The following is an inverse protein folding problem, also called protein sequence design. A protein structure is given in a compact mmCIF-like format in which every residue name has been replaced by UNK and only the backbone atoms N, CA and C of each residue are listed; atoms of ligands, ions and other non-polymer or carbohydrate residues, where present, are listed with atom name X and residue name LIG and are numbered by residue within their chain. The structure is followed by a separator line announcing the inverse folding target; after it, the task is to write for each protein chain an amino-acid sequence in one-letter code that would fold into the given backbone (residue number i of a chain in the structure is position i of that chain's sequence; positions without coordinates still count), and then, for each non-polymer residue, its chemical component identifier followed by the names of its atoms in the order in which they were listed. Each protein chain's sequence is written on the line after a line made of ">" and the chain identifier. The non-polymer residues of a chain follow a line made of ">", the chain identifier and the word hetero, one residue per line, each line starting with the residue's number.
data_IF_873569457721
#
_entry.id   IF_873569457721
#
_cell.length_a   1.000
_cell.length_b   1.000
_cell.length_c   1.000
_cell.angle_alpha   90.00
_cell.angle_beta   90.00
_cell.angle_gamma   90.00
#
_symmetry.space_group_name_H-M   'P 1'
#
loop_
_entity.id
_entity.type
_entity.pdbx_description
1 polymer ?
#
# COMPACT_ATOMS: atom_id res chain seq x y z
N UNK A 1 0.63 -1.39 9.17
CA UNK A 1 0.16 -2.60 7.51
C UNK A 1 0.83 -2.35 6.86
N UNK A 2 1.15 -3.77 6.21
CA UNK A 2 2.61 -4.23 5.05
C UNK A 2 1.51 -3.35 4.07
N UNK A 3 2.09 -2.78 3.21
CA UNK A 3 1.72 -2.31 1.58
C UNK A 3 1.18 -3.31 1.10
N UNK A 4 1.61 -4.96 1.04
CA UNK A 4 1.17 -6.04 0.10
C UNK A 4 -0.19 -6.52 0.46
N UNK A 5 -0.61 -5.95 1.52
CA UNK A 5 -1.75 -5.97 2.04
C UNK A 5 -2.92 -5.84 0.89
N UNK A 6 -3.03 -4.75 0.70
CA UNK A 6 -3.57 -4.24 -0.67
C UNK A 6 -4.44 -5.13 -1.74
N UNK A 7 -3.47 -6.11 -2.10
CA UNK A 7 -3.62 -7.39 -2.83
C UNK A 7 -4.80 -8.12 -2.48
N UNK A 8 -4.90 -8.27 -1.39
CA UNK A 8 -6.01 -9.13 -0.77
C UNK A 8 -7.34 -8.58 -0.52
N UNK A 9 -7.09 -7.32 0.11
CA UNK A 9 -8.14 -6.52 0.60
C UNK A 9 -8.80 -6.25 0.52
N UNK A 10 -10.33 -6.61 0.19
CA UNK A 10 -11.36 -5.90 -0.90
C UNK A 10 -12.30 -5.45 0.35
N UNK A 11 -13.45 -4.41 -0.40
CA UNK A 11 -14.16 -4.12 0.94
C UNK A 11 -15.93 -4.91 1.34
N UNK A 12 -15.58 -5.52 2.52
CA UNK A 12 -16.07 -5.79 3.38
C UNK A 12 -17.64 -5.82 2.95
N UNK A 13 -18.13 -4.66 2.59
CA UNK A 13 -19.47 -4.51 2.29
C UNK A 13 -19.84 -5.02 0.89
N UNK A 14 -19.16 -4.33 -0.37
CA UNK A 14 -19.48 -4.53 -1.97
C UNK A 14 -18.79 -5.26 -2.59
N UNK A 15 -17.47 -6.13 -1.47
CA UNK A 15 -16.45 -6.90 -2.44
C UNK A 15 -15.83 -6.08 -3.69
N UNK A 16 -15.87 -4.69 -3.88
CA UNK A 16 -14.91 -4.01 -4.41
C UNK A 16 -14.14 -4.18 -4.51
N UNK A 17 -12.99 -4.51 -5.23
CA UNK A 17 -11.19 -4.36 -5.51
C UNK A 17 -10.86 -3.93 -6.87
N UNK A 18 -9.51 -3.40 -6.90
CA UNK A 18 -8.80 -2.61 -5.78
C UNK A 18 -9.41 -1.50 -4.76
N UNK A 19 -8.87 -1.18 -3.83
CA UNK A 19 -9.16 -0.18 -2.83
C UNK A 19 -8.12 0.87 -2.66
N UNK A 20 -8.16 1.94 -2.71
CA UNK A 20 -7.26 3.28 -2.64
C UNK A 20 -7.12 2.75 -1.05
N UNK A 21 -5.43 3.62 -1.12
CA UNK A 21 -5.01 3.30 0.52
C UNK A 21 -4.16 4.64 0.13
N UNK A 22 -4.34 5.53 1.12
CA UNK A 22 -3.92 6.78 1.91
C UNK A 22 -2.95 6.55 3.40
N UNK A 23 -1.63 6.75 3.09
CA UNK A 23 -0.65 6.35 3.88
C UNK A 23 -0.34 7.59 4.86
N UNK A 24 -0.52 7.88 5.82
CA UNK A 24 -0.08 9.32 6.95
C UNK A 24 0.82 9.28 7.88
N UNK A 25 1.42 7.96 8.51
CA UNK A 25 2.61 7.48 8.88
C UNK A 25 3.06 6.00 8.82
N UNK A 26 3.93 6.03 9.13
CA UNK A 26 5.33 4.78 9.08
C UNK A 26 5.63 4.21 10.54
N UNK A 27 5.51 3.09 11.11
CA UNK A 27 6.24 2.55 12.01
C UNK A 27 7.33 2.06 11.69
N UNK A 28 7.90 1.66 10.90
CA UNK A 28 9.06 1.73 10.64
C UNK A 28 10.17 3.07 10.48
N UNK A 29 10.83 2.92 11.41
CA UNK A 29 11.73 4.05 12.09
C UNK A 29 12.49 4.84 10.55
N UNK A 30 12.57 5.83 10.83
CA UNK A 30 13.20 6.88 9.76
C UNK A 30 14.81 6.61 9.10
N UNK A 31 15.27 6.16 10.36
CA UNK A 31 16.95 5.15 9.61
C UNK A 31 17.00 4.20 9.36
N UNK A 32 15.82 3.56 9.54
CA UNK A 32 15.70 2.16 8.75
C UNK A 32 15.04 2.16 7.20
N UNK A 33 14.03 3.52 6.97
CA UNK A 33 13.38 3.54 5.75
C UNK A 33 14.28 4.00 5.58
N UNK A 34 15.64 5.13 5.59
CA UNK A 34 16.48 6.00 4.69
C UNK A 34 17.27 4.29 4.21
N UNK A 35 17.86 3.29 5.14
CA UNK A 35 18.18 2.28 4.46
C UNK A 35 17.84 1.31 3.79
N UNK A 36 16.51 1.24 4.08
CA UNK A 36 15.66 0.28 3.06
C UNK A 36 15.91 0.79 1.49
N UNK A 37 15.47 2.21 1.62
CA UNK A 37 15.63 3.21 0.59
C UNK A 37 16.72 2.93 -0.19
N UNK A 38 17.66 3.14 0.64
CA UNK A 38 19.28 3.11 -0.13
C UNK A 38 20.07 2.14 -0.47
N UNK A 39 19.47 0.76 -0.26
CA UNK A 39 19.99 -0.37 -0.44
C UNK A 39 18.97 -1.35 -2.04
N UNK A 40 17.80 -0.35 -2.00
CA UNK A 40 16.92 -0.69 -3.19
C UNK A 40 17.68 -0.62 -4.63
N UNK A 41 17.11 -1.60 -5.27
CA UNK A 41 18.08 -1.40 -6.92
C UNK A 41 19.07 -2.52 -6.26
N UNK A 42 19.34 -2.98 -5.12
CA UNK A 42 20.79 -3.50 -5.14
C UNK A 42 20.22 -5.10 -4.81
N UNK A 43 20.33 -6.16 -5.80
CA UNK A 43 19.50 -7.41 -5.52
C UNK A 43 20.03 -7.74 -4.57
N UNK A 44 19.66 -8.74 -3.22
CA UNK A 44 20.56 -9.36 -2.09
C UNK A 44 20.13 -10.81 -2.13
N UNK A 45 21.48 -11.42 -1.93
CA UNK A 45 21.06 -13.06 -2.52
C UNK A 45 20.15 -13.69 -0.99
N UNK A 46 20.32 -12.98 -0.09
CA UNK A 46 18.83 -13.16 1.12
C UNK A 46 17.64 -13.40 0.99
N UNK A 47 17.29 -12.38 -0.04
CA UNK A 47 15.88 -12.09 -0.53
C UNK A 47 15.34 -12.97 -1.72
N UNK A 48 16.75 -14.37 -2.34
CA UNK A 48 16.36 -14.56 -3.44
C UNK A 48 15.15 -15.39 -3.51
N UNK A 49 15.12 -16.25 -2.52
CA UNK A 49 13.93 -17.29 -2.66
C UNK A 49 12.48 -16.23 -2.74
N UNK A 50 12.30 -14.98 -1.99
CA UNK A 50 11.49 -13.94 -2.03
C UNK A 50 11.14 -13.26 -3.27
N UNK A 51 12.24 -12.89 -3.87
CA UNK A 51 11.87 -12.48 -5.36
C UNK A 51 11.43 -13.63 -6.26
N UNK A 52 11.60 -14.99 -6.16
CA UNK A 52 11.19 -16.04 -6.91
C UNK A 52 9.57 -15.80 -6.30
N UNK A 53 9.31 -15.83 -5.56
CA UNK A 53 7.79 -15.66 -5.06
C UNK A 53 6.87 -14.55 -5.22
N UNK A 54 7.74 -13.14 -4.95
CA UNK A 54 7.28 -12.04 -5.90
C UNK A 54 7.20 -12.45 -6.97
N UNK A 55 8.06 -12.87 -8.08
CA UNK A 55 7.90 -12.88 -9.38
C UNK A 55 6.94 -13.93 -10.01
N UNK A 56 6.42 -14.57 -9.04
CA UNK A 56 5.57 -15.42 -9.62
C UNK A 56 4.19 -15.29 -9.34
N UNK A 57 3.94 -14.52 -7.96
CA UNK A 57 2.32 -13.93 -7.63
C UNK A 57 2.57 -12.52 -8.96
N UNK A 58 3.39 -11.74 -9.17
CA UNK A 58 3.34 -11.26 -10.81
C UNK A 58 2.59 -11.14 -11.38
N UNK A 59 3.17 -12.70 -12.24
CA UNK A 59 3.16 -13.31 -13.53
C UNK A 59 2.01 -14.00 -13.29
N UNK A 60 1.39 -14.69 -12.16
CA UNK A 60 0.02 -15.33 -12.03
C UNK A 60 -1.13 -14.03 -11.52
N UNK A 61 -1.01 -12.75 -11.40
CA UNK A 61 -1.87 -11.92 -11.40
C UNK A 61 -2.13 -11.94 -9.80
N UNK A 62 -2.01 -13.03 -8.75
CA UNK A 62 -1.75 -12.91 -7.25
C UNK A 62 -1.44 -11.37 -6.47
N UNK A 63 -0.40 -10.69 -7.14
CA UNK A 63 -0.02 -9.38 -6.91
C UNK A 63 -0.22 -8.65 -8.01
N UNK A 64 -1.52 -7.47 -7.62
CA UNK A 64 -2.43 -6.97 -9.10
C UNK A 64 -1.83 -5.27 -8.78
N UNK A 65 -0.68 -5.66 -9.77
CA UNK A 65 -0.04 -3.68 -10.57
C UNK A 65 -0.77 -2.56 -10.12
N UNK A 66 -2.79 -3.02 -10.54
CA UNK A 66 -3.13 -1.93 -10.24
C UNK A 66 -3.62 -1.40 -8.82
N UNK A 67 -3.83 -3.14 -8.01
CA UNK A 67 -3.89 -2.49 -6.60
C UNK A 67 -2.90 -1.70 -6.17
N UNK A 68 -1.56 -1.65 -6.87
CA UNK A 68 -0.34 -1.11 -6.15
C UNK A 68 -0.37 0.19 -6.79
N UNK A 69 -0.98 0.48 -7.97
CA UNK A 69 -1.27 1.97 -8.06
C UNK A 69 -2.18 2.77 -7.41
N UNK A 70 -3.12 2.08 -6.55
CA UNK A 70 -3.82 2.44 -5.93
C UNK A 70 -3.67 2.98 -4.51
N UNK A 71 -2.44 3.22 -4.09
CA UNK A 71 -1.34 3.24 -2.84
C UNK A 71 -1.35 4.90 -3.63
N UNK A 72 -0.98 6.19 -2.25
CA UNK A 72 -0.96 7.35 -2.35
C UNK A 72 -0.09 7.48 -1.14
N UNK A 73 1.41 7.58 -0.99
CA UNK A 73 1.88 8.10 -0.01
C UNK A 73 1.81 9.21 0.93
N UNK A 74 1.17 9.93 1.71
CA UNK A 74 1.03 11.12 1.82
C UNK A 74 1.72 11.19 3.29
N UNK A 75 2.85 10.43 3.31
CA UNK A 75 4.02 10.92 4.38
C UNK A 75 4.79 11.61 4.34
N UNK A 76 5.29 12.37 4.84
CA UNK A 76 6.59 13.69 4.40
C UNK A 76 7.70 12.67 4.96
N UNK A 77 7.70 11.57 4.46
CA UNK A 77 9.29 10.75 4.51
C UNK A 77 9.96 10.59 3.05
N UNK A 78 11.10 11.53 2.61
CA UNK A 78 11.28 11.62 1.66
C UNK A 78 12.40 10.07 1.32
N UNK A 79 12.73 9.49 1.76
CA UNK A 79 13.16 7.98 1.73
C UNK A 79 12.00 7.48 0.82
N UNK A 80 10.98 7.25 1.62
CA UNK A 80 9.70 6.55 0.75
C UNK A 80 8.98 6.89 -0.24
N UNK A 81 9.27 8.44 -0.01
CA UNK A 81 8.73 8.88 -1.91
C UNK A 81 9.30 8.91 -3.06
N UNK A 82 11.09 8.71 -2.37
CA UNK A 82 12.51 8.45 -3.55
C UNK A 82 11.74 6.83 -4.07
N UNK A 83 11.75 6.05 -3.00
CA UNK A 83 11.54 4.22 -3.19
C UNK A 83 10.27 4.31 -3.91
N UNK A 84 9.11 4.88 -3.66
CA UNK A 84 7.74 4.86 -4.07
C UNK A 84 7.55 5.33 -5.78
N UNK A 85 8.63 5.99 -6.21
CA UNK A 85 9.01 6.71 -7.41
C UNK A 85 9.25 5.30 -8.01
N UNK A 86 10.59 4.94 -7.77
CA UNK A 86 11.08 3.84 -7.91
C UNK A 86 10.31 2.33 -8.10
N UNK A 87 9.52 2.27 -7.68
CA UNK A 87 8.04 1.27 -7.86
C UNK A 87 7.51 1.45 -9.00
N UNK A 88 6.77 2.77 -8.95
CA UNK A 88 6.04 3.08 -9.94
C UNK A 88 6.47 3.30 -11.54
N UNK A 89 7.97 3.60 -11.64
CA UNK A 89 8.55 3.46 -12.27
C UNK A 89 8.51 1.80 -13.28
N UNK A 90 8.97 0.90 -12.09
CA UNK A 90 9.05 -0.56 -12.72
C UNK A 90 7.72 -1.12 -12.96
N UNK A 91 6.74 -0.47 -12.01
CA UNK A 91 5.26 -1.32 -12.38
C UNK A 91 4.62 -0.29 -13.70
N UNK A 92 5.39 0.67 -14.06
CA UNK A 92 4.95 1.20 -15.58
C UNK A 92 5.45 0.44 -16.89
N UNK A 93 6.99 0.17 -16.47
CA UNK A 93 7.87 -0.75 -16.93
C UNK A 93 7.21 -2.12 -17.38
N UNK A 94 6.61 -2.58 -16.58
CA UNK A 94 6.08 -4.49 -16.58
C UNK A 94 4.68 -3.79 -17.25
N UNK A 95 4.21 -2.99 -17.30
CA UNK A 95 2.51 -2.80 -17.87
C UNK A 95 2.90 -2.71 -19.49
N UNK A 96 4.13 -2.08 -19.84
CA UNK A 96 4.35 -1.91 -20.66
C UNK A 96 4.93 -3.32 -21.74
N UNK A 97 5.27 -4.33 -21.20
CA UNK A 97 5.73 -5.27 -21.34
C UNK A 97 5.62 -6.53 -21.04
N UNK A 98 5.48 -7.66 -21.53
CA UNK A 98 4.39 -8.81 -21.27
C UNK A 98 5.07 -9.40 -20.05
N UNK A 99 5.03 -9.64 -18.89
CA UNK A 99 5.54 -9.53 -17.57
C UNK A 99 5.04 -11.07 -17.12
N UNK A 100 3.73 -11.69 -17.83
CA UNK A 100 3.17 -13.02 -17.19
C UNK A 100 4.24 -14.33 -17.38
N UNK A 101 6.10 -14.37 -17.32
CA UNK A 101 6.65 -15.25 -17.06
C UNK A 101 7.53 -14.79 -15.93
N UNK A 102 7.48 -15.90 -14.83
CA UNK A 102 8.64 -15.95 -13.83
C UNK A 102 10.17 -15.58 -14.26
N UNK A 103 10.48 -16.30 -14.89
CA UNK A 103 11.96 -16.66 -15.36
C UNK A 103 12.34 -15.15 -16.28
N UNK A 104 11.52 -14.50 -16.98
CA UNK A 104 11.62 -13.04 -17.78
C UNK A 104 11.49 -12.26 -15.98
N UNK A 105 10.95 -12.30 -15.37
CA UNK A 105 10.96 -11.09 -14.63
C UNK A 105 12.42 -11.65 -13.90
N UNK A 106 12.74 -12.25 -13.24
CA UNK A 106 13.83 -12.34 -12.49
C UNK A 106 15.11 -12.66 -13.67
N UNK A 107 15.49 -12.50 -14.24
CA UNK A 107 16.39 -12.41 -15.22
C UNK A 107 16.49 -10.85 -15.65
N UNK A 108 15.55 -10.47 -16.02
CA UNK A 108 15.22 -9.29 -17.00
C UNK A 108 14.98 -7.57 -15.81
N UNK A 109 14.53 -7.88 -15.13
CA UNK A 109 13.93 -7.02 -13.90
C UNK A 109 14.30 -7.06 -12.53
N UNK A 110 15.46 -8.39 -12.05
CA UNK A 110 16.16 -8.08 -10.84
C UNK A 110 16.27 -7.18 -10.19
N UNK A 111 16.39 -5.77 -10.16
CA UNK A 111 16.73 -4.78 -9.36
C UNK A 111 14.88 -3.78 -9.35
N UNK A 112 13.96 -4.11 -10.45
CA UNK A 112 12.55 -3.97 -10.40
C UNK A 112 12.30 -4.81 -8.98
N UNK A 113 12.44 -6.16 -9.24
CA UNK A 113 12.16 -6.93 -8.04
C UNK A 113 12.08 -6.44 -6.68
N UNK A 114 13.72 -6.26 -6.56
CA UNK A 114 13.96 -5.65 -5.05
C UNK A 114 13.66 -4.23 -4.74
N UNK A 115 13.30 -3.49 -5.40
CA UNK A 115 12.52 -2.25 -4.89
C UNK A 115 11.16 -2.33 -5.11
N UNK A 116 10.73 -3.21 -5.83
CA UNK A 116 9.05 -3.63 -4.88
C UNK A 116 8.99 -4.41 -3.97
N UNK A 117 9.89 -5.60 -3.57
CA UNK A 117 10.25 -6.53 -2.43
C UNK A 117 9.88 -5.78 -1.57
N UNK A 118 10.95 -4.68 -1.61
CA UNK A 118 11.37 -3.72 -0.28
C UNK A 118 10.59 -3.22 -0.32
N UNK A 119 9.38 -2.32 -1.02
CA UNK A 119 8.42 -1.51 -0.53
C UNK A 119 7.44 -2.42 0.01
N UNK A 120 6.95 -3.22 -0.45
CA UNK A 120 6.13 -4.42 -0.29
C UNK A 120 6.22 -5.02 0.84
N UNK A 121 6.88 -4.98 1.63
CA UNK A 121 7.42 -6.20 2.71
C UNK A 121 8.12 -5.70 4.01
N UNK A 122 9.12 -4.93 3.26
CA UNK A 122 10.10 -4.01 5.01
C UNK A 122 9.10 -2.94 5.19
N UNK A 123 8.83 -2.22 4.28
CA UNK A 123 7.96 -0.60 5.27
C UNK A 123 6.64 -1.67 6.09
N UNK A 124 6.19 -0.31 6.69
CA UNK A 124 4.95 -0.70 7.58
C UNK A 124 4.67 0.43 7.96
N UNK A 125 3.00 0.17 7.81
CA UNK A 125 2.36 2.15 8.17
C UNK A 125 1.99 1.51 9.45
N UNK A 126 1.92 3.22 9.95
CA UNK A 126 1.79 3.01 10.90
C UNK A 126 0.00 3.53 11.23
N UNK A 127 -0.41 4.79 10.76
CA UNK A 127 -1.26 5.42 10.10
C UNK A 127 -1.38 5.27 9.19
N UNK A 128 -3.20 5.30 8.59
CA UNK A 128 -3.80 5.61 7.39
C UNK A 128 -4.81 5.10 6.93
N UNK A 129 -5.27 5.51 5.52
CA UNK A 129 -7.17 5.58 5.48
C UNK A 129 -7.32 3.85 4.01
N UNK A 130 -7.60 3.71 4.09
CA UNK A 130 -8.07 2.87 2.72
C UNK A 130 -9.87 3.12 2.30
N UNK A 131 -10.00 3.56 1.71
CA UNK A 131 -11.15 4.17 1.02
C UNK A 131 -11.20 3.07 -0.20
N UNK A 132 -13.03 2.63 -0.50
CA UNK A 132 -13.42 1.89 -1.26
C UNK A 132 -14.09 3.12 -2.78
N UNK A 133 -13.86 2.93 -3.84
CA UNK A 133 -14.01 4.35 -4.80
C UNK A 133 -15.30 3.36 -5.28
N UNK A 134 -16.04 2.18 -4.97
CA UNK A 134 -17.18 1.88 -5.38
C UNK A 134 -18.58 2.39 -4.45
N UNK A 135 -18.44 1.97 -3.23
CA UNK A 135 -19.48 2.27 -2.03
C UNK A 135 -19.29 3.83 -1.25
N UNK A 136 -17.84 4.50 -1.67
CA UNK A 136 -17.43 5.50 -0.69
C UNK A 136 -17.18 5.03 0.75
N UNK A 137 -17.05 4.15 1.27
CA UNK A 137 -16.70 3.40 2.25
C UNK A 137 -15.13 4.02 2.85
N UNK A 138 -14.51 3.92 4.06
CA UNK A 138 -13.12 4.17 4.16
C UNK A 138 -13.38 3.37 5.57
N UNK A 139 -11.99 2.67 5.64
CA UNK A 139 -11.73 2.14 6.60
C UNK A 139 -10.36 3.10 7.86
N UNK A 140 -9.95 3.15 8.45
CA UNK A 140 -8.78 3.60 9.41
C UNK A 140 -7.68 2.31 9.32
N UNK A 141 -6.38 2.77 8.95
CA UNK A 141 -5.63 1.88 9.60
C UNK A 141 -4.73 2.42 10.52
N UNK A 142 -4.65 1.85 11.60
CA UNK A 142 -3.77 2.45 12.84
C UNK A 142 -4.54 3.21 14.10
N UNK A 143 -5.80 3.08 13.97
CA UNK A 143 -7.07 4.00 14.49
C UNK A 143 -6.97 3.63 16.23
N UNK A 144 -7.42 2.37 16.66
CA UNK A 144 -7.84 1.43 17.49
C UNK A 144 -6.08 0.70 18.10
N UNK A 145 -5.79 -0.24 16.64
CA UNK A 145 -4.33 -0.47 17.29
C UNK A 145 -3.41 -0.77 16.28
N UNK A 146 -2.17 0.53 16.32
CA UNK A 146 -1.00 0.71 15.30
C UNK A 146 -1.23 -0.28 14.16
N UNK A 147 -0.72 -0.11 12.95
CA UNK A 147 -0.48 -0.62 11.87
C UNK A 147 -1.56 -1.67 11.33
N UNK A 148 -2.66 -1.57 12.32
CA UNK A 148 -4.01 -2.41 11.91
C UNK A 148 -5.14 -2.01 10.89
N UNK A 149 -5.38 -2.30 10.23
CA UNK A 149 -6.61 -1.97 8.96
C UNK A 149 -7.60 -2.62 9.87
N UNK A 150 -8.67 -1.58 10.02
CA UNK A 150 -9.86 -1.76 10.66
C UNK A 150 -11.19 -1.80 9.58
N UNK A 151 -11.50 -2.91 8.41
CA UNK A 151 -11.87 -3.01 7.83
C UNK A 151 -13.54 -3.82 8.50
N UNK A 152 -14.43 -3.00 9.62
CA UNK A 152 -15.81 -3.22 10.15
C UNK A 152 -16.79 -2.82 9.74
N UNK A 153 -17.74 -3.42 9.43
CA UNK A 153 -18.75 -3.01 9.30
C UNK A 153 -19.24 -1.67 9.52
N UNK A 154 -20.25 -1.30 9.19
CA UNK A 154 -20.88 0.30 9.50
C UNK A 154 -21.41 0.19 11.15
N UNK A 155 -22.06 -0.65 11.65
CA UNK A 155 -22.40 -1.08 12.56
C UNK A 155 -22.08 -1.32 13.62
N UNK A 156 -20.84 -1.60 13.55
CA UNK A 156 -19.59 -1.85 14.65
C UNK A 156 -18.48 -0.45 14.90
N UNK A 157 -18.77 0.60 13.86
CA UNK A 157 -17.89 1.52 14.03
C UNK A 157 -18.49 2.64 14.82
N UNK A 158 -17.18 3.03 15.76
CA UNK A 158 -17.65 3.83 16.59
C UNK A 158 -17.11 5.63 16.13
N UNK A 159 -18.61 6.13 16.21
CA UNK A 159 -18.57 7.45 15.37
C UNK A 159 -17.54 8.61 16.15
N UNK A 160 -17.34 8.60 17.76
CA UNK A 160 -16.55 9.34 18.30
C UNK A 160 -15.04 9.60 17.77
N UNK A 161 -14.78 8.07 17.62
CA UNK A 161 -13.55 7.44 17.68
C UNK A 161 -13.40 8.11 15.76
N UNK A 162 -14.11 7.51 15.03
CA UNK A 162 -13.79 8.03 13.57
C UNK A 162 -13.86 9.09 13.56
N UNK A 163 -15.07 9.85 14.13
CA UNK A 163 -14.73 11.68 13.60
C UNK A 163 -13.06 11.82 14.26
N UNK A 164 -12.71 11.67 15.07
CA UNK A 164 -11.43 12.14 15.90
C UNK A 164 -10.06 12.01 14.90
N UNK A 165 -10.58 10.71 14.21
CA UNK A 165 -9.50 9.99 13.62
C UNK A 165 -9.35 10.75 11.98
N UNK A 166 -10.32 11.37 11.68
CA UNK A 166 -11.15 11.62 10.52
C UNK A 166 -10.19 13.56 10.97
N UNK A 167 -10.89 14.11 11.95
CA UNK A 167 -10.36 15.52 12.25
C UNK A 167 -8.43 15.34 12.67
N UNK A 168 -7.77 14.61 13.29
CA UNK A 168 -6.56 13.90 13.07
C UNK A 168 -5.86 14.25 12.08
N UNK A 169 -6.32 13.63 10.56
CA UNK A 169 -5.55 13.36 9.18
C UNK A 169 -6.62 14.46 8.51
N UNK A 170 -7.57 15.51 8.67
CA UNK A 170 -8.04 16.27 7.89
C UNK A 170 -7.56 17.11 6.86
N UNK A 171 -6.07 17.44 7.15
CA UNK A 171 -5.11 18.22 5.75
C UNK A 171 -4.30 16.65 4.95
N UNK A 172 -4.64 15.73 5.39
CA UNK A 172 -4.21 14.69 4.01
C UNK A 172 -5.91 13.71 3.73
N UNK A 173 -6.37 13.64 4.07
CA UNK A 173 -7.85 13.10 3.64
C UNK A 173 -8.16 13.60 2.23
N UNK A 174 -8.63 12.59 1.38
CA UNK A 174 -9.10 13.07 0.18
C UNK A 174 -10.55 13.69 0.39
N UNK A 175 -10.77 14.16 -0.54
CA UNK A 175 -12.21 15.69 -0.52
C UNK A 175 -13.40 14.47 -0.25
N UNK A 176 -13.25 13.47 -1.25
CA UNK A 176 -14.90 12.13 -0.96
C UNK A 176 -14.83 11.66 0.42
N UNK A 177 -13.62 11.63 1.09
CA UNK A 177 -13.76 11.06 2.62
C UNK A 177 -14.83 12.20 3.68
N UNK A 178 -13.95 13.49 3.22
CA UNK A 178 -14.42 14.71 3.94
C UNK A 178 -16.11 14.77 3.55
N UNK A 179 -16.85 14.96 2.27
CA UNK A 179 -18.09 15.10 2.02
C UNK A 179 -18.66 13.89 1.58
N UNK A 180 -18.62 13.14 1.44
CA UNK A 180 -19.41 11.73 1.12
C UNK A 180 -18.84 10.44 1.67
N UNK A 181 -18.07 10.23 2.91
CA UNK A 181 -16.98 9.13 2.95
C UNK A 181 -18.17 8.75 4.36
N UNK A 182 -18.54 7.44 4.21
CA UNK A 182 -19.23 6.68 5.13
C UNK A 182 -18.78 5.98 6.17
N UNK A 183 -18.53 4.99 7.00
CA UNK A 183 -20.05 5.58 7.57
C UNK A 183 -20.52 7.19 7.86
N UNK A 184 -19.30 7.82 8.21
CA UNK A 184 -19.09 9.11 8.68
C UNK A 184 -17.84 10.04 8.13
N UNK A 185 -18.26 11.50 8.16
CA UNK A 185 -17.77 11.99 6.64
C UNK A 185 -17.34 13.78 7.98
N UNK A 186 -16.13 14.34 8.03
CA UNK A 186 -16.00 15.77 8.04
C UNK A 186 -17.40 16.90 8.09
#
# INVERSE_FOLDING_TARGET
>A
MKPWLLNILACPIDKHHPLEAYFYSWETPADELAKINSDAGNPNAVFKKQYGHLAKQIADDTISLDALKEIRDQTDSMPTAELYIDVNKFIERLVLEDYKSEEKLLSRYPEGLDILYRYLNLVEVEEGLIRCPKCDRWYPIGSAVETIPELMPDDLREEERDMEFLKKWESKLPDEVKTKGKPFSL
#
